data_IF_872974200497
#
_entry.id   IF_872974200497
#
_cell.length_a   1.000
_cell.length_b   1.000
_cell.length_c   1.000
_cell.angle_alpha   90.00
_cell.angle_beta   90.00
_cell.angle_gamma   90.00
#
_symmetry.space_group_name_H-M   'P 1'
#
loop_
_entity.id
_entity.type
_entity.pdbx_description
1 polymer ?
#
# COMPACT_ATOMS: atom_id res chain seq x y z
N UNK A 1 36.54 54.56 37.47
CA UNK A 1 36.60 53.32 36.50
C UNK A 1 35.63 52.63 35.98
N UNK A 2 35.46 53.02 34.55
CA UNK A 2 33.50 52.63 34.44
C UNK A 2 33.75 51.65 33.33
N UNK A 3 33.56 50.27 33.80
CA UNK A 3 33.50 49.24 33.02
C UNK A 3 32.61 48.81 32.03
N UNK A 4 32.62 49.55 30.23
CA UNK A 4 31.25 49.17 29.50
C UNK A 4 31.05 47.91 29.35
N UNK A 5 29.95 46.98 29.69
CA UNK A 5 29.45 45.84 29.12
C UNK A 5 29.12 45.87 27.23
N UNK A 6 29.39 45.26 26.05
CA UNK A 6 29.02 44.88 25.36
C UNK A 6 28.54 43.71 25.09
N UNK A 7 27.06 43.77 25.15
CA UNK A 7 25.99 42.99 25.03
C UNK A 7 26.02 42.41 23.59
N UNK A 8 26.66 41.53 22.86
CA UNK A 8 26.61 40.88 21.37
C UNK A 8 25.10 40.19 21.25
N UNK A 9 24.36 40.73 20.22
CA UNK A 9 22.93 40.21 19.72
C UNK A 9 23.75 39.01 18.86
N UNK A 10 23.66 37.57 19.43
CA UNK A 10 23.91 36.43 18.09
C UNK A 10 22.27 36.36 17.27
N UNK A 11 22.07 37.08 16.17
CA UNK A 11 20.55 36.80 15.19
C UNK A 11 20.85 35.28 14.95
N UNK A 12 19.92 34.20 15.38
CA UNK A 12 19.77 32.79 14.80
C UNK A 12 18.63 32.82 13.71
N UNK A 13 19.46 32.93 12.87
CA UNK A 13 18.92 33.20 11.27
C UNK A 13 18.37 30.99 11.22
N UNK A 14 16.83 31.17 11.82
CA UNK A 14 15.95 29.83 11.82
C UNK A 14 15.82 29.87 10.28
N UNK A 15 16.39 28.92 9.85
CA UNK A 15 15.79 28.19 7.89
C UNK A 15 15.02 27.71 8.23
N UNK A 16 13.38 28.06 8.36
CA UNK A 16 11.95 26.99 8.21
C UNK A 16 11.88 26.06 6.97
N UNK A 17 12.54 25.02 6.85
CA UNK A 17 12.21 24.26 5.69
C UNK A 17 10.83 23.84 5.59
N UNK A 18 10.27 24.47 4.78
CA UNK A 18 8.63 24.50 4.16
C UNK A 18 8.93 22.91 3.45
N UNK A 19 8.76 21.64 4.27
CA UNK A 19 7.77 20.46 3.68
C UNK A 19 7.06 20.91 3.15
N UNK A 20 7.29 21.15 1.73
CA UNK A 20 5.58 21.13 1.18
C UNK A 20 5.00 19.70 1.12
N UNK A 21 4.08 19.20 1.87
CA UNK A 21 3.07 17.90 1.30
C UNK A 21 2.78 18.24 0.03
N UNK A 22 2.87 17.14 -0.77
CA UNK A 22 2.31 17.45 -2.02
C UNK A 22 0.73 17.12 -1.81
N UNK A 23 0.28 17.99 -2.17
CA UNK A 23 -1.97 17.54 -2.65
C UNK A 23 -2.12 16.21 -2.89
N UNK A 24 -2.65 15.86 -2.09
CA UNK A 24 -3.10 13.97 -2.72
C UNK A 24 -4.22 14.22 -3.97
N UNK A 25 -3.44 13.79 -4.77
CA UNK A 25 -3.94 14.22 -6.32
C UNK A 25 -5.30 13.03 -6.52
N UNK A 26 -6.15 13.71 -7.08
CA UNK A 26 -7.69 13.57 -7.20
C UNK A 26 -7.86 11.87 -8.40
N UNK A 27 -7.00 10.73 -8.23
CA UNK A 27 -6.87 9.55 -8.96
C UNK A 27 -6.68 8.77 -8.82
N UNK A 28 -7.77 8.84 -7.17
CA UNK A 28 -8.07 7.15 -6.67
C UNK A 28 -8.92 6.47 -7.66
N UNK A 29 -7.44 5.31 -8.04
CA UNK A 29 -9.13 4.19 -9.05
C UNK A 29 -9.59 3.20 -8.19
N UNK A 30 -10.83 3.10 -8.28
CA UNK A 30 -11.41 1.86 -7.97
C UNK A 30 -11.12 0.33 -9.25
N UNK A 31 -10.45 -0.05 -8.41
CA UNK A 31 -10.70 -1.60 -9.56
C UNK A 31 -11.48 -3.12 -8.88
N UNK A 32 -11.73 -4.05 -9.48
CA UNK A 32 -11.98 -5.41 -8.91
C UNK A 32 -10.92 -6.33 -9.92
N UNK A 33 -10.01 -6.93 -8.95
CA UNK A 33 -9.05 -7.72 -9.30
C UNK A 33 -9.37 -9.56 -9.47
N UNK A 34 -10.10 -10.02 -10.47
CA UNK A 34 -10.40 -11.49 -10.39
C UNK A 34 -9.00 -11.85 -10.18
N UNK A 35 -9.48 -13.30 -9.46
CA UNK A 35 -8.27 -14.29 -8.44
C UNK A 35 -8.85 -15.44 -8.80
N UNK A 36 -7.98 -16.69 -9.21
CA UNK A 36 -7.37 -17.87 -8.89
C UNK A 36 -6.86 -17.97 -7.78
N UNK A 37 -7.36 -19.34 -6.79
CA UNK A 37 -7.49 -19.23 -5.63
C UNK A 37 -6.86 -20.82 -5.76
N UNK A 38 -6.22 -21.45 -5.05
CA UNK A 38 -5.92 -22.79 -4.84
C UNK A 38 -6.91 -23.82 -4.04
N UNK A 39 -7.27 -22.63 -3.57
CA UNK A 39 -8.69 -23.63 -2.58
C UNK A 39 -9.66 -22.62 -2.15
N UNK A 40 -10.78 -23.17 -2.29
CA UNK A 40 -12.20 -22.40 -2.14
C UNK A 40 -12.93 -22.02 -3.23
N UNK A 41 -14.29 -20.85 -3.16
CA UNK A 41 -14.90 -21.16 -4.40
C UNK A 41 -14.22 -20.67 -5.47
N UNK A 42 -15.10 -20.41 -6.63
CA UNK A 42 -14.35 -19.83 -7.76
C UNK A 42 -14.75 -18.48 -8.07
N UNK A 43 -14.54 -17.86 -8.85
CA UNK A 43 -15.03 -16.26 -9.49
C UNK A 43 -14.87 -15.26 -7.98
N UNK A 44 -13.77 -15.31 -6.80
CA UNK A 44 -12.90 -14.64 -6.14
C UNK A 44 -12.59 -13.58 -6.72
N UNK A 45 -12.66 -12.41 -6.15
CA UNK A 45 -11.91 -11.60 -6.71
C UNK A 45 -11.81 -9.97 -5.22
N UNK A 46 -10.63 -9.51 -5.74
CA UNK A 46 -10.41 -7.98 -4.74
C UNK A 46 -10.48 -6.87 -5.15
N UNK A 47 -11.55 -5.98 -4.37
CA UNK A 47 -12.01 -5.06 -4.67
C UNK A 47 -10.80 -3.80 -4.03
N UNK A 48 -10.33 -2.88 -4.47
CA UNK A 48 -9.11 -1.91 -3.98
C UNK A 48 -9.54 -0.74 -4.40
N UNK A 49 -8.88 -0.01 -3.95
CA UNK A 49 -9.05 1.58 -4.18
C UNK A 49 -7.57 1.92 -4.50
N UNK A 50 -7.04 2.34 -5.31
CA UNK A 50 -5.49 2.72 -6.04
C UNK A 50 -5.37 4.29 -5.76
N UNK A 51 -4.40 4.50 -5.03
CA UNK A 51 -4.10 6.15 -4.83
C UNK A 51 -2.97 6.60 -5.37
N UNK A 52 -2.87 6.77 -6.54
CA UNK A 52 -1.45 7.04 -6.75
C UNK A 52 -1.28 8.50 -7.58
N UNK A 53 -0.64 9.27 -7.85
CA UNK A 53 -0.51 10.57 -8.48
C UNK A 53 -0.47 10.30 -9.72
N UNK A 54 -1.36 10.83 -10.56
CA UNK A 54 -1.74 11.05 -12.19
C UNK A 54 -0.48 11.26 -12.89
N UNK A 55 0.16 12.19 -11.96
CA UNK A 55 1.69 12.63 -12.92
C UNK A 55 2.95 12.54 -11.75
N UNK A 56 4.30 12.84 -11.94
CA UNK A 56 5.03 13.19 -11.08
C UNK A 56 6.25 13.03 -12.18
N UNK A 57 7.23 13.66 -11.50
CA UNK A 57 8.48 14.70 -11.91
C UNK A 57 9.56 13.21 -11.77
N UNK A 58 10.83 12.93 -12.71
CA UNK A 58 11.57 12.07 -12.92
C UNK A 58 12.44 13.04 -11.55
N UNK A 59 12.91 11.45 -10.63
CA UNK A 59 13.51 11.64 -10.00
C UNK A 59 12.48 11.68 -8.32
N UNK A 60 11.55 12.24 -8.72
CA UNK A 60 10.47 12.49 -7.18
C UNK A 60 10.10 11.60 -6.80
N UNK A 61 9.59 11.84 -5.21
CA UNK A 61 9.33 10.40 -4.61
C UNK A 61 7.77 10.91 -3.89
N UNK A 62 7.00 9.85 -4.47
CA UNK A 62 5.71 10.04 -4.40
C UNK A 62 4.87 8.44 -3.92
N UNK A 63 3.53 8.38 -3.06
CA UNK A 63 3.31 7.83 -1.79
C UNK A 63 2.26 6.34 -3.29
N UNK A 64 2.54 5.30 -2.88
CA UNK A 64 1.42 4.53 -3.80
C UNK A 64 0.23 4.29 -2.09
N UNK A 65 -0.99 4.69 -2.19
CA UNK A 65 -1.73 3.49 -0.99
C UNK A 65 -2.87 3.09 -1.68
N UNK A 66 -2.94 1.64 -1.15
CA UNK A 66 -3.83 0.60 -0.91
C UNK A 66 -4.52 0.35 -0.44
N UNK A 67 -6.11 0.63 -0.48
CA UNK A 67 -7.02 0.41 0.18
C UNK A 67 -7.94 -0.58 -0.53
N UNK A 68 -8.31 -1.77 0.65
CA UNK A 68 -8.65 -3.02 0.63
C UNK A 68 -10.79 -2.38 0.50
N UNK A 69 -11.70 -3.12 -0.28
CA UNK A 69 -12.39 -2.87 0.41
C UNK A 69 -13.14 -3.81 0.98
N UNK A 70 -14.24 -4.34 1.51
CA UNK A 70 -15.11 -5.07 2.31
C UNK A 70 -14.67 -6.41 1.83
N UNK A 71 -14.78 -7.43 3.02
CA UNK A 71 -14.73 -9.12 2.20
C UNK A 71 -16.34 -9.30 2.13
N UNK A 72 -17.24 -8.61 1.85
CA UNK A 72 -18.68 -8.97 2.56
C UNK A 72 -18.53 -10.21 3.55
N UNK A 73 -19.82 -10.78 3.63
CA UNK A 73 -20.17 -11.98 4.32
C UNK A 73 -19.07 -13.01 4.18
N UNK A 74 -18.16 -13.17 5.08
CA UNK A 74 -17.17 -14.85 4.84
C UNK A 74 -17.99 -16.14 6.03
N UNK A 75 -18.90 -16.92 5.20
CA UNK A 75 -19.36 -18.15 5.61
C UNK A 75 -18.79 -19.10 4.30
N UNK A 76 -18.31 -20.49 5.28
CA UNK A 76 -17.76 -21.42 4.53
C UNK A 76 -18.30 -23.16 5.42
N UNK A 77 -18.70 -23.80 4.82
CA UNK A 77 -18.79 -25.05 5.81
C UNK A 77 -17.43 -25.51 6.24
N UNK A 78 -17.31 -25.61 7.78
CA UNK A 78 -16.22 -26.08 8.51
C UNK A 78 -15.52 -25.00 8.31
N UNK A 79 -15.42 -23.35 8.47
CA UNK A 79 -14.85 -22.82 8.75
C UNK A 79 -14.89 -22.44 10.41
N UNK A 80 -13.60 -22.20 11.00
CA UNK A 80 -14.32 -21.09 11.93
C UNK A 80 -13.93 -19.62 12.15
N UNK A 81 -12.74 -19.00 11.73
CA UNK A 81 -12.23 -17.87 11.33
C UNK A 81 -10.83 -17.98 10.31
N UNK A 82 -10.71 -17.11 10.17
CA UNK A 82 -9.84 -16.53 9.33
C UNK A 82 -8.94 -15.78 10.11
N UNK A 83 -7.59 -15.64 10.50
CA UNK A 83 -6.66 -15.27 11.20
C UNK A 83 -5.56 -14.21 10.80
N UNK A 84 -4.88 -14.81 9.32
CA UNK A 84 -3.61 -14.09 8.58
C UNK A 84 -4.31 -13.66 7.24
N UNK A 85 -3.98 -12.81 6.56
CA UNK A 85 -3.95 -11.88 5.54
C UNK A 85 -3.31 -11.43 4.83
N UNK A 86 -2.44 -11.71 3.70
CA UNK A 86 -1.36 -10.95 2.95
C UNK A 86 -2.07 -10.22 1.80
N UNK A 87 -1.55 -9.06 1.89
CA UNK A 87 -2.02 -8.25 0.02
C UNK A 87 -0.78 -7.98 -0.35
N UNK A 88 -0.27 -8.23 -1.60
CA UNK A 88 1.05 -8.13 -2.11
C UNK A 88 0.72 -7.02 -3.36
N UNK A 89 1.91 -6.62 -3.56
CA UNK A 89 2.10 -5.66 -4.88
C UNK A 89 3.36 -6.14 -5.32
N UNK A 90 3.62 -5.51 -6.84
CA UNK A 90 4.93 -4.76 -7.30
C UNK A 90 5.53 -3.36 -6.92
N UNK A 91 6.54 -3.55 -6.17
CA UNK A 91 7.22 -2.31 -6.44
C UNK A 91 7.06 -1.56 -8.02
N UNK A 92 6.67 -0.57 -8.77
CA UNK A 92 6.59 -0.44 -9.76
C UNK A 92 7.96 -0.21 -10.67
N UNK A 93 7.85 -0.55 -11.88
CA UNK A 93 8.79 -0.99 -12.92
C UNK A 93 9.63 0.72 -13.42
N UNK A 94 10.43 0.74 -13.13
CA UNK A 94 10.93 2.38 -13.27
C UNK A 94 10.86 3.28 -11.95
N UNK A 95 10.71 2.61 -10.89
CA UNK A 95 10.88 3.27 -9.79
C UNK A 95 12.23 2.74 -8.58
N UNK A 96 12.62 3.20 -7.49
CA UNK A 96 12.94 2.38 -6.57
C UNK A 96 12.34 2.45 -4.86
N UNK A 97 12.00 1.53 -4.71
CA UNK A 97 11.41 1.31 -3.30
C UNK A 97 12.27 2.10 -2.13
N UNK A 98 11.37 3.59 -1.37
CA UNK A 98 12.27 4.19 -0.07
C UNK A 98 12.36 3.42 0.77
N UNK A 99 13.27 2.79 1.23
CA UNK A 99 13.27 1.34 2.43
C UNK A 99 12.04 2.43 3.69
N UNK A 100 11.70 1.95 4.61
CA UNK A 100 11.30 1.91 5.83
C UNK A 100 10.08 3.09 5.57
N UNK A 101 9.52 2.91 4.30
CA UNK A 101 8.18 4.23 4.17
C UNK A 101 7.44 3.07 4.03
N UNK A 102 7.25 1.52 3.74
CA UNK A 102 6.12 1.07 4.39
C UNK A 102 5.43 0.80 5.53
N UNK A 103 3.96 1.69 5.89
CA UNK A 103 3.04 1.20 6.85
C UNK A 103 1.52 1.23 6.75
N UNK A 104 1.34 0.33 7.38
CA UNK A 104 -0.57 0.78 7.69
C UNK A 104 -0.48 1.72 8.40
N UNK A 105 -1.83 2.18 7.66
CA UNK A 105 -2.61 3.49 7.67
C UNK A 105 -3.28 3.55 9.14
N UNK A 106 -3.64 4.25 10.06
CA UNK A 106 -4.18 4.09 11.34
C UNK A 106 -5.99 4.23 11.00
N UNK A 107 -6.72 4.02 11.70
CA UNK A 107 -7.87 4.06 11.98
C UNK A 107 -8.54 3.84 10.72
N UNK A 108 -8.05 2.87 9.76
CA UNK A 108 -8.53 2.84 8.47
C UNK A 108 -9.15 1.28 8.40
N UNK A 109 -9.85 0.44 7.57
CA UNK A 109 -10.34 -0.62 7.94
C UNK A 109 -11.39 -0.86 8.98
N UNK A 110 -11.80 -2.10 8.97
CA UNK A 110 -12.41 -2.50 10.22
C UNK A 110 -11.89 -3.91 11.16
N UNK A 111 -10.95 -4.64 10.06
CA UNK A 111 -10.46 -5.63 10.55
C UNK A 111 -9.83 -5.36 12.04
N UNK A 112 -10.04 -6.42 12.97
CA UNK A 112 -9.38 -5.93 14.61
C UNK A 112 -7.90 -6.78 14.11
N UNK A 113 -7.21 -5.98 14.48
CA UNK A 113 -5.52 -5.84 13.64
C UNK A 113 -4.85 -6.24 14.52
N UNK A 114 -4.26 -7.21 15.09
CA UNK A 114 -3.51 -7.80 16.08
C UNK A 114 -2.10 -7.49 15.92
N UNK A 115 -1.47 -7.34 17.11
CA UNK A 115 0.19 -7.16 17.17
C UNK A 115 1.00 -7.91 16.29
N UNK A 116 2.09 -7.25 15.30
CA UNK A 116 2.74 -8.08 14.18
C UNK A 116 2.22 -7.80 13.37
N UNK A 117 1.14 -6.79 13.11
CA UNK A 117 0.72 -6.76 11.49
C UNK A 117 1.97 -5.37 11.19
N UNK A 118 2.31 -5.49 9.69
CA UNK A 118 3.11 -4.60 9.04
C UNK A 118 3.07 -4.63 7.71
N UNK A 119 3.81 -3.54 6.99
CA UNK A 119 3.97 -3.53 5.43
C UNK A 119 5.65 -3.79 5.44
N UNK A 120 5.59 -4.80 4.43
CA UNK A 120 7.55 -5.12 4.17
C UNK A 120 7.73 -5.12 2.56
N UNK A 121 8.65 -4.84 2.66
CA UNK A 121 9.34 -5.12 0.93
C UNK A 121 10.50 -6.23 1.10
N UNK A 122 10.37 -7.37 -0.04
CA UNK A 122 10.96 -8.57 0.07
C UNK A 122 11.36 -8.46 -1.81
N UNK A 123 12.44 -8.67 -1.99
CA UNK A 123 12.94 -8.72 -3.39
C UNK A 123 12.18 -7.01 -3.88
N UNK A 124 11.43 -7.90 -5.00
CA UNK A 124 10.35 -6.36 -6.14
C UNK A 124 9.09 -6.28 -5.48
N UNK A 125 8.59 -7.59 -4.37
CA UNK A 125 7.66 -7.14 -3.98
C UNK A 125 6.52 -6.44 -2.45
N UNK A 126 6.02 -5.57 -1.95
CA UNK A 126 5.77 -5.11 -1.20
C UNK A 126 4.52 -5.87 -0.73
N UNK A 127 4.45 -6.18 0.37
CA UNK A 127 3.29 -7.23 0.69
C UNK A 127 2.76 -6.13 2.28
N UNK A 128 1.37 -6.17 2.42
CA UNK A 128 1.01 -6.42 4.24
C UNK A 128 0.63 -7.17 4.45
N UNK A 129 1.32 -7.53 5.52
CA UNK A 129 0.89 -8.49 6.60
C UNK A 129 0.31 -8.31 7.63
N UNK A 130 -1.57 -9.04 7.63
CA UNK A 130 -2.40 -8.41 8.82
C UNK A 130 -2.59 -10.20 9.67
N UNK A 131 -2.68 -9.75 11.14
CA UNK A 131 -2.89 -10.63 11.59
C UNK A 131 -4.40 -10.24 12.23
N UNK A 132 -5.41 -11.21 12.01
CA UNK A 132 -6.61 -10.57 12.39
C UNK A 132 -7.28 -11.60 13.08
N UNK A 133 -8.55 -11.45 13.64
CA UNK A 133 -9.75 -12.80 13.91
C UNK A 133 -11.22 -12.58 12.96
N UNK A 134 -11.44 -13.28 11.98
CA UNK A 134 -12.65 -12.90 11.16
C UNK A 134 -13.25 -14.09 11.73
N UNK A 135 -14.36 -13.99 12.72
CA UNK A 135 -15.30 -15.80 12.77
C UNK A 135 -16.19 -15.82 11.17
N UNK A 136 -16.50 -17.29 11.29
CA UNK A 136 -17.74 -17.55 10.41
C UNK A 136 -18.51 -16.28 10.39
N UNK A 137 -19.56 -16.33 9.48
CA UNK A 137 -20.79 -15.41 9.14
C UNK A 137 -20.15 -13.67 9.56
N UNK A 138 -19.08 -13.95 10.04
CA UNK A 138 -18.27 -11.84 9.82
C UNK A 138 -17.92 -11.31 8.66
N UNK A 139 -17.61 -10.08 8.66
CA UNK A 139 -17.16 -9.45 7.67
C UNK A 139 -16.10 -8.88 7.69
N UNK A 140 -15.00 -8.06 7.30
CA UNK A 140 -14.34 -7.26 7.35
C UNK A 140 -13.52 -6.57 6.16
N UNK A 141 -13.14 -5.19 6.36
CA UNK A 141 -12.44 -4.09 5.51
C UNK A 141 -10.73 -4.49 6.26
N UNK A 142 -10.25 -4.56 5.59
CA UNK A 142 -8.56 -4.18 5.49
C UNK A 142 -8.54 -2.95 5.57
N UNK A 143 -7.21 -2.57 6.57
CA UNK A 143 -6.82 -1.59 6.44
C UNK A 143 -6.07 -0.81 5.36
N UNK A 144 -6.19 -0.07 5.32
CA UNK A 144 -5.37 0.64 4.10
C UNK A 144 -3.69 0.45 4.40
N UNK A 145 -2.78 0.50 3.35
CA UNK A 145 -1.32 0.03 3.68
C UNK A 145 -0.72 1.75 2.50
N UNK A 146 0.46 1.54 3.11
CA UNK A 146 1.41 3.00 1.82
C UNK A 146 2.62 2.54 1.97
N UNK A 147 3.08 2.66 0.58
CA UNK A 147 4.73 3.13 0.58
C UNK A 147 4.85 4.30 -0.08
N UNK A 148 6.50 4.42 -0.66
CA UNK A 148 7.24 5.24 -0.73
C UNK A 148 8.10 4.41 -1.99
N UNK A 149 8.14 5.42 -3.28
CA UNK A 149 8.68 4.84 -4.35
C UNK A 149 9.39 6.28 -5.12
N UNK A 150 10.82 6.34 -5.02
CA UNK A 150 11.75 7.15 -6.35
C UNK A 150 11.27 7.20 -7.75
N UNK A 151 10.91 7.65 -8.33
CA UNK A 151 10.77 7.45 -9.84
C UNK A 151 12.30 7.94 -10.66
N UNK A 152 12.98 6.75 -11.35
CA UNK A 152 14.01 6.38 -11.76
C UNK A 152 13.59 6.15 -13.47
N UNK A 153 12.60 6.14 -14.02
CA UNK A 153 12.13 5.88 -14.98
C UNK A 153 12.72 7.93 -15.76
N UNK A 154 12.67 7.46 -17.24
CA UNK A 154 12.76 8.77 -17.81
C UNK A 154 11.40 9.33 -18.25
N UNK A 155 11.57 10.52 -18.38
CA UNK A 155 10.22 11.54 -19.06
C UNK A 155 9.36 10.67 -20.05
N UNK A 156 8.04 10.78 -19.54
CA UNK A 156 6.95 10.41 -20.80
C UNK A 156 6.57 8.91 -20.55
N UNK A 157 7.34 8.19 -19.82
CA UNK A 157 7.46 6.95 -19.17
C UNK A 157 6.18 6.90 -18.39
N UNK A 158 5.34 5.61 -18.73
CA UNK A 158 4.00 5.34 -17.87
C UNK A 158 4.27 4.11 -16.75
N UNK A 159 4.41 4.40 -15.31
CA UNK A 159 4.79 3.99 -14.50
C UNK A 159 3.20 2.70 -14.19
N UNK A 160 3.05 1.65 -14.06
CA UNK A 160 2.30 0.80 -13.56
C UNK A 160 2.37 0.48 -12.23
N UNK A 161 0.91 0.41 -11.27
CA UNK A 161 1.14 0.09 -10.26
C UNK A 161 0.47 -1.57 -10.74
N UNK A 162 0.62 -2.65 -9.86
CA UNK A 162 0.74 -4.13 -10.28
C UNK A 162 0.62 -4.59 -9.17
N UNK A 163 -0.96 -5.41 -8.97
CA UNK A 163 -1.01 -6.72 -7.60
C UNK A 163 -0.67 -7.88 -8.17
N UNK A 164 -0.38 -8.52 -7.08
CA UNK A 164 0.90 -9.65 -7.30
C UNK A 164 -0.22 -11.17 -6.76
N UNK A 165 -0.72 -10.57 -5.17
CA UNK A 165 -0.81 -12.02 -4.65
C UNK A 165 -1.94 -11.46 -3.57
N UNK A 166 -2.63 -12.15 -3.08
CA UNK A 166 -3.48 -12.43 -2.00
C UNK A 166 -3.46 -13.95 -1.49
N UNK A 167 -3.26 -13.53 -0.26
CA UNK A 167 -3.40 -14.93 0.83
C UNK A 167 -3.68 -14.58 1.90
N UNK A 168 -4.46 -16.07 2.62
CA UNK A 168 -5.30 -16.21 3.70
C UNK A 168 -4.86 -17.29 4.54
N UNK A 169 -4.57 -17.78 5.62
CA UNK A 169 -5.29 -18.57 6.55
C UNK A 169 -6.41 -18.53 7.39
N UNK A 170 -6.97 -19.93 7.26
CA UNK A 170 -8.16 -19.68 8.27
C UNK A 170 -8.53 -20.80 8.75
N UNK A 171 -8.44 -21.04 10.08
CA UNK A 171 -9.18 -22.00 11.00
C UNK A 171 -10.00 -23.10 10.44
N UNK A 172 -9.81 -24.40 10.09
CA UNK A 172 -11.30 -25.10 9.84
C UNK A 172 -11.39 -25.91 11.17
N UNK A 173 -12.31 -26.43 11.13
CA UNK A 173 -12.97 -27.33 12.33
C UNK A 173 -12.28 -28.14 12.39
N UNK A 174 -12.43 -29.61 11.53
CA UNK A 174 -11.50 -30.94 11.20
C UNK A 174 -9.94 -30.83 11.00
N UNK A 175 -9.76 -29.85 10.05
CA UNK A 175 -7.90 -30.15 9.66
C UNK A 175 -7.16 -29.37 10.15
N UNK A 176 -7.73 -28.14 10.72
CA UNK A 176 -6.79 -27.44 11.56
C UNK A 176 -6.38 -26.12 10.38
N UNK A 177 -5.45 -25.57 10.37
CA UNK A 177 -4.95 -24.45 9.31
C UNK A 177 -4.97 -24.37 7.79
N UNK A 178 -5.33 -24.05 7.42
CA UNK A 178 -6.07 -23.93 5.67
C UNK A 178 -5.22 -22.67 5.09
N UNK A 179 -4.26 -22.94 4.35
CA UNK A 179 -3.76 -22.15 3.90
C UNK A 179 -4.29 -21.63 2.05
N UNK A 180 -4.39 -20.49 2.15
CA UNK A 180 -4.82 -20.39 0.82
C UNK A 180 -4.20 -19.45 0.05
N UNK A 181 -3.90 -19.59 -1.27
CA UNK A 181 -3.05 -18.69 -2.59
C UNK A 181 -4.02 -18.10 -3.16
N UNK A 182 -3.86 -16.87 -3.55
CA UNK A 182 -4.47 -16.56 -4.49
C UNK A 182 -4.10 -15.20 -5.83
N UNK A 183 -4.03 -16.01 -6.96
CA UNK A 183 -2.97 -14.77 -7.70
C UNK A 183 -4.16 -14.73 -8.75
N UNK A 184 -4.09 -12.93 -9.13
CA UNK A 184 -4.83 -12.46 -9.82
C UNK A 184 -4.86 -13.22 -11.50
N UNK A 185 -6.02 -12.89 -11.91
CA UNK A 185 -6.01 -13.26 -13.62
C UNK A 185 -6.24 -12.05 -14.74
N UNK A 186 -4.87 -11.58 -15.56
CA UNK A 186 -3.78 -12.19 -15.85
C UNK A 186 -3.02 -11.66 -14.05
N UNK A 187 -1.87 -12.29 -14.21
CA UNK A 187 -0.34 -12.19 -13.32
C UNK A 187 0.50 -11.62 -13.78
N UNK A 188 1.39 -10.15 -13.46
CA UNK A 188 0.28 -9.37 -12.33
C UNK A 188 -0.84 -8.58 -13.29
N UNK A 189 -1.23 -8.05 -12.34
CA UNK A 189 -2.61 -7.46 -12.58
C UNK A 189 -2.70 -6.13 -12.28
N UNK A 190 -2.58 -4.93 -13.63
CA UNK A 190 -2.64 -3.85 -13.26
C UNK A 190 -3.85 -3.02 -12.37
N UNK A 191 -3.43 -2.08 -11.61
CA UNK A 191 -4.57 -1.70 -10.77
C UNK A 191 -4.13 -0.41 -10.78
N UNK A 192 -3.65 0.25 -11.37
CA UNK A 192 -3.32 2.10 -11.21
C UNK A 192 -1.93 2.50 -11.90
N UNK A 193 -2.02 3.83 -12.34
CA UNK A 193 -0.99 4.12 -13.05
C UNK A 193 -0.18 5.47 -12.95
N UNK A 194 0.54 5.60 -13.26
CA UNK A 194 1.32 7.41 -13.11
C UNK A 194 2.16 7.34 -14.50
N UNK A 195 2.10 8.84 -14.50
CA UNK A 195 3.00 9.23 -15.63
C UNK A 195 4.02 9.90 -15.62
N UNK A 196 5.21 9.94 -15.88
CA UNK A 196 6.62 10.69 -15.27
C UNK A 196 6.39 12.18 -16.91
N UNK A 197 6.40 13.14 -16.25
CA UNK A 197 6.12 14.27 -16.82
C UNK A 197 6.91 14.47 -17.70
N UNK A 198 6.82 14.70 -19.01
CA UNK A 198 7.67 15.31 -20.10
C UNK A 198 8.41 16.64 -19.27
N UNK A 199 9.71 17.03 -19.40
CA UNK A 199 10.38 18.03 -19.29
C UNK A 199 9.58 19.47 -20.45
N UNK A 200 9.28 20.46 -19.78
CA UNK A 200 8.70 21.43 -21.21
C UNK A 200 9.99 21.86 -21.46
N UNK A 201 9.90 21.62 -23.01
CA UNK A 201 11.53 21.97 -23.54
C UNK A 201 12.01 23.19 -23.19
N UNK A 202 12.74 23.69 -22.64
CA UNK A 202 13.02 24.94 -22.86
C UNK A 202 13.15 25.52 -24.27
N UNK A 203 12.83 26.49 -24.24
CA UNK A 203 12.72 27.38 -26.00
C UNK A 203 13.84 27.90 -26.03
#
# INVERSE_FOLDING_TARGET
>A
MKSRSRSGFLAALACAAATTVPALSDAATSVSVPLSCDRGPSGQHADLIVDVPATVDAGQVFTVRIDGRGSGIISHTGLRYIHDMTTSVLVPAGTAYVSGSGRIVPNTGTANVRPGARVSKQGGVVSMVLHAHVPDGGSYTPPSFEFQVKVAAPPGTRIEQRFWQYRVTAKAIIIGDVHTVCDPTPKPYSIGSTTVKKSASQP
#
